data_IF_353725657032
#
_entry.id   IF_353725657032
#
_cell.length_a   1.000
_cell.length_b   1.000
_cell.length_c   1.000
_cell.angle_alpha   90.00
_cell.angle_beta   90.00
_cell.angle_gamma   90.00
#
_symmetry.space_group_name_H-M   'P 1'
#
loop_
_entity.id
_entity.type
_entity.pdbx_description
1 polymer ?
#
# COMPACT_ATOMS: atom_id res chain seq x y z
N UNK A 1 -0.94 -3.05 24.87
CA UNK A 1 -0.06 -1.95 24.13
C UNK A 1 -1.53 -2.36 23.04
N UNK A 2 -1.84 -1.28 23.06
CA UNK A 2 -3.65 -1.88 21.89
C UNK A 2 -2.62 -1.17 20.21
N UNK A 3 -1.92 -0.91 20.35
CA UNK A 3 -1.05 -0.45 18.76
C UNK A 3 -0.71 -1.75 18.05
N UNK A 4 -0.74 -2.84 19.04
CA UNK A 4 -0.34 -4.06 18.24
C UNK A 4 -1.34 -4.88 19.06
N UNK A 5 -2.57 -4.43 18.62
CA UNK A 5 -3.71 -5.22 18.56
C UNK A 5 -4.84 -6.02 17.66
N UNK A 6 -4.92 -6.68 17.00
CA UNK A 6 -5.76 -7.12 15.96
C UNK A 6 -7.12 -6.48 15.51
N UNK A 7 -7.85 -5.84 16.54
CA UNK A 7 -9.43 -5.06 16.73
C UNK A 7 -8.58 -3.64 16.85
N UNK A 8 -7.27 -3.14 16.70
CA UNK A 8 -6.72 -2.11 16.37
C UNK A 8 -6.50 -1.65 14.52
N UNK A 9 -6.00 -2.99 14.41
CA UNK A 9 -5.78 -3.02 12.50
C UNK A 9 -6.64 -2.95 12.00
N UNK A 10 -8.02 -3.82 12.50
CA UNK A 10 -9.14 -3.65 11.67
C UNK A 10 -10.12 -2.47 11.94
N UNK A 11 -9.84 -1.71 13.14
CA UNK A 11 -10.31 -0.80 13.03
C UNK A 11 -9.77 0.44 11.94
N UNK A 12 -8.81 0.57 12.11
CA UNK A 12 -7.69 1.35 11.19
C UNK A 12 -8.14 1.02 9.72
N UNK A 13 -7.78 -0.09 9.41
CA UNK A 13 -8.75 -0.49 7.86
C UNK A 13 -9.93 0.33 7.32
N UNK A 14 -11.30 0.28 8.28
CA UNK A 14 -12.24 1.11 8.05
C UNK A 14 -12.05 2.74 7.99
N UNK A 15 -10.96 2.60 8.59
CA UNK A 15 -10.69 4.25 9.11
C UNK A 15 -9.73 4.85 7.65
N UNK A 16 -8.85 3.85 6.88
CA UNK A 16 -8.19 3.93 5.87
C UNK A 16 -9.19 4.61 4.88
N UNK A 17 -10.31 2.95 4.28
CA UNK A 17 -11.31 3.39 3.56
C UNK A 17 -12.11 4.61 3.62
N UNK A 18 -12.23 5.09 4.82
CA UNK A 18 -13.17 6.11 5.18
C UNK A 18 -12.20 7.23 4.60
N UNK A 19 -10.65 7.96 5.10
CA UNK A 19 -10.12 8.81 4.86
C UNK A 19 -9.90 8.43 2.69
N UNK A 20 -10.08 7.40 2.21
CA UNK A 20 -9.61 7.06 0.95
C UNK A 20 -10.48 7.84 0.24
N UNK A 21 -11.89 7.57 0.75
CA UNK A 21 -13.52 8.06 0.04
C UNK A 21 -13.42 9.53 0.32
N UNK A 22 -12.79 10.33 1.14
CA UNK A 22 -12.77 11.60 1.13
C UNK A 22 -11.67 12.44 0.59
N UNK A 23 -10.92 11.61 -0.03
CA UNK A 23 -9.51 11.84 -0.53
C UNK A 23 -8.34 12.62 0.25
N UNK A 24 -8.69 12.61 1.74
CA UNK A 24 -7.45 12.66 2.46
C UNK A 24 -6.49 11.69 2.45
N UNK A 25 -5.78 11.87 1.91
CA UNK A 25 -4.52 10.69 1.34
C UNK A 25 -3.32 11.22 2.48
N UNK A 26 -3.13 12.25 3.02
CA UNK A 26 -2.57 12.47 4.26
C UNK A 26 -2.52 11.51 5.38
N UNK A 27 -4.09 11.43 5.63
CA UNK A 27 -4.02 10.90 7.06
C UNK A 27 -4.45 9.95 6.70
N UNK A 28 -4.94 8.89 5.75
CA UNK A 28 -4.99 7.93 4.92
C UNK A 28 -3.19 6.99 4.72
N UNK A 29 -1.92 7.79 3.96
CA UNK A 29 -0.71 7.02 4.39
C UNK A 29 -0.71 7.08 5.61
N UNK A 30 -0.64 7.99 6.92
CA UNK A 30 -0.27 7.56 8.15
C UNK A 30 -0.40 6.21 8.90
N UNK A 31 -2.08 6.41 8.41
CA UNK A 31 -2.35 4.60 8.97
C UNK A 31 -1.77 3.67 7.94
N UNK A 32 -2.26 3.69 7.01
CA UNK A 32 -1.43 2.57 6.25
C UNK A 32 0.07 2.32 6.68
N UNK A 33 0.56 3.07 7.24
CA UNK A 33 2.13 3.24 7.33
C UNK A 33 2.10 2.41 8.50
N UNK A 34 1.19 2.64 9.59
CA UNK A 34 1.16 1.96 10.70
C UNK A 34 0.56 0.55 10.63
N UNK A 35 0.13 -0.14 9.43
CA UNK A 35 -0.57 -1.07 9.59
C UNK A 35 0.34 -2.00 8.87
N UNK A 36 1.26 -1.68 7.56
CA UNK A 36 2.79 -2.07 7.23
C UNK A 36 3.23 -2.39 8.53
N UNK A 37 3.65 -1.68 9.31
CA UNK A 37 4.98 -1.47 10.60
C UNK A 37 4.06 -2.64 11.65
N UNK A 38 2.55 -2.66 11.59
CA UNK A 38 1.93 -3.57 12.54
C UNK A 38 2.17 -5.33 11.71
N UNK A 39 1.55 -5.39 10.65
CA UNK A 39 1.81 -6.88 10.20
C UNK A 39 3.22 -7.06 10.01
N UNK A 40 4.12 -6.51 9.68
CA UNK A 40 5.69 -6.60 9.42
C UNK A 40 6.17 -7.20 10.62
N UNK A 41 5.40 -6.78 11.59
CA UNK A 41 5.95 -6.71 13.40
C UNK A 41 5.05 -8.34 13.83
N UNK A 42 3.90 -8.16 13.61
CA UNK A 42 2.83 -8.98 13.76
C UNK A 42 3.60 -10.95 12.78
N UNK A 43 3.78 -10.83 11.96
CA UNK A 43 4.26 -11.62 11.20
C UNK A 43 5.21 -11.63 9.99
N UNK A 44 6.64 -11.92 10.76
CA UNK A 44 8.24 -11.54 10.21
C UNK A 44 8.31 -12.45 8.82
N UNK A 45 7.31 -13.23 8.25
CA UNK A 45 7.41 -14.29 7.42
C UNK A 45 6.51 -13.82 6.02
N UNK A 46 5.89 -14.48 5.81
CA UNK A 46 5.16 -14.21 4.06
C UNK A 46 3.79 -13.86 4.64
N UNK A 47 3.20 -12.56 4.83
CA UNK A 47 2.20 -12.00 4.95
C UNK A 47 1.25 -11.74 3.94
N UNK A 48 0.36 -12.33 3.79
CA UNK A 48 -0.51 -11.86 2.50
C UNK A 48 -1.35 -9.84 3.00
N UNK A 49 -1.45 -10.34 4.55
CA UNK A 49 -2.21 -8.98 5.27
C UNK A 49 -1.07 -7.60 4.62
N UNK A 50 0.36 -7.87 5.19
CA UNK A 50 1.71 -6.93 4.84
C UNK A 50 1.27 -6.69 3.66
N UNK A 51 1.39 -7.59 2.78
CA UNK A 51 1.50 -7.30 0.67
C UNK A 51 0.23 -6.14 0.53
N UNK A 52 -0.61 -6.92 0.93
CA UNK A 52 -2.24 -5.73 0.63
C UNK A 52 -2.16 -4.59 1.36
N UNK A 53 -1.58 -4.62 2.84
CA UNK A 53 -1.28 -3.15 3.40
C UNK A 53 0.03 -2.51 2.86
N UNK A 54 1.02 -2.65 1.79
CA UNK A 54 1.93 -2.06 1.01
C UNK A 54 1.06 -2.20 -0.02
N UNK A 55 0.48 -2.76 -0.76
CA UNK A 55 -0.22 -1.86 -1.94
C UNK A 55 -1.28 -0.85 -1.85
N UNK A 56 -1.67 -1.03 -0.78
CA UNK A 56 -3.04 -0.03 -0.42
C UNK A 56 -2.25 1.42 -0.07
N UNK A 57 -0.92 1.27 0.09
CA UNK A 57 0.01 2.47 0.63
C UNK A 57 0.26 3.07 -0.51
N UNK A 58 0.93 1.85 -1.87
CA UNK A 58 1.38 2.31 -2.76
C UNK A 58 -0.10 3.07 -3.79
N UNK A 59 -1.02 2.74 -3.72
CA UNK A 59 -1.90 2.92 -3.62
C UNK A 59 -2.26 4.16 -3.46
N UNK A 60 -2.31 5.10 -2.20
CA UNK A 60 -2.28 5.90 -1.49
C UNK A 60 -1.32 7.30 -1.60
N UNK A 61 -0.17 6.83 -1.93
CA UNK A 61 0.84 7.60 -2.48
C UNK A 61 0.84 7.69 -4.06
N UNK A 62 0.43 7.19 -5.00
CA UNK A 62 0.18 7.41 -6.54
C UNK A 62 -0.57 8.58 -6.34
N UNK A 63 -1.98 8.41 -5.27
CA UNK A 63 -3.28 9.43 -5.41
C UNK A 63 -2.68 10.41 -4.46
N UNK A 64 -1.40 10.98 -3.88
CA UNK A 64 -0.97 11.76 -3.24
C UNK A 64 -0.28 12.59 -4.56
N UNK A 65 0.52 11.86 -5.58
CA UNK A 65 1.18 12.71 -6.47
C UNK A 65 0.42 13.08 -7.13
N UNK A 66 -0.77 13.23 -7.47
CA UNK A 66 -1.91 13.39 -8.23
C UNK A 66 -2.41 14.91 -7.58
N UNK A 67 -2.16 15.02 -6.16
CA UNK A 67 -2.75 16.00 -5.76
C UNK A 67 -1.75 17.32 -5.35
N UNK A 68 -0.42 17.05 -5.20
CA UNK A 68 0.79 17.58 -4.58
C UNK A 68 2.06 17.83 -6.28
N UNK A 69 2.24 18.44 -6.96
CA UNK A 69 3.19 18.50 -7.83
C UNK A 69 4.33 18.76 -7.25
N UNK A 70 5.03 18.89 -6.47
CA UNK A 70 6.14 19.71 -5.78
C UNK A 70 6.49 17.89 -5.32
N UNK A 71 5.71 17.37 -4.67
CA UNK A 71 6.07 16.35 -4.38
C UNK A 71 6.03 14.78 -5.14
N UNK A 72 5.48 15.57 -6.52
CA UNK A 72 5.05 14.57 -7.59
C UNK A 72 6.35 12.81 -7.34
N UNK A 73 7.22 13.30 -7.86
CA UNK A 73 8.43 12.42 -8.18
C UNK A 73 8.69 11.27 -6.81
N UNK A 74 9.06 12.16 -5.55
CA UNK A 74 8.70 11.15 -4.25
C UNK A 74 7.76 10.05 -4.14
N UNK A 75 6.89 10.59 -4.42
CA UNK A 75 5.74 9.85 -4.24
C UNK A 75 5.16 8.65 -5.26
N UNK A 76 5.78 8.92 -6.28
CA UNK A 76 5.74 7.74 -7.39
C UNK A 76 6.74 6.85 -6.66
N UNK A 77 8.20 7.52 -6.45
CA UNK A 77 8.98 6.38 -6.19
C UNK A 77 8.78 5.45 -4.42
N UNK A 78 7.56 6.36 -4.06
CA UNK A 78 7.47 5.43 -2.56
C UNK A 78 6.33 4.51 -3.00
N UNK A 79 5.34 5.23 -4.18
CA UNK A 79 4.51 3.78 -4.84
C UNK A 79 4.76 2.77 -5.03
N UNK A 80 5.98 2.66 -6.32
CA UNK A 80 6.71 1.86 -6.58
C UNK A 80 7.57 1.05 -5.91
N UNK A 81 8.04 1.05 -4.77
CA UNK A 81 8.61 0.61 -3.77
C UNK A 81 7.29 -0.24 -2.67
N UNK A 82 6.13 0.31 -2.90
CA UNK A 82 5.08 -0.32 -2.21
C UNK A 82 4.69 -1.40 -2.77
N UNK A 83 4.05 -1.46 -4.31
CA UNK A 83 3.63 -2.39 -5.11
C UNK A 83 5.05 -3.33 -5.21
N UNK A 84 6.53 -3.34 -5.34
CA UNK A 84 7.33 -4.21 -5.32
C UNK A 84 7.46 -5.09 -4.11
N UNK A 85 7.15 -4.61 -3.12
CA UNK A 85 7.27 -5.37 -1.42
C UNK A 85 6.06 -6.19 -1.41
N UNK A 86 5.06 -5.61 -1.67
CA UNK A 86 3.73 -6.42 -2.03
C UNK A 86 4.11 -7.52 -2.80
N UNK A 87 4.33 -7.02 -4.10
CA UNK A 87 4.79 -8.22 -5.32
C UNK A 87 5.71 -9.12 -4.97
N UNK A 88 6.88 -9.06 -3.94
CA UNK A 88 7.87 -10.13 -3.59
C UNK A 88 6.79 -10.67 -2.43
N UNK A 89 5.58 -10.68 -1.76
CA UNK A 89 5.23 -11.91 -0.67
C UNK A 89 4.01 -12.57 -1.90
N UNK A 90 3.16 -11.29 -2.41
CA UNK A 90 2.21 -12.01 -3.11
C UNK A 90 2.77 -13.33 -4.42
N UNK A 91 3.67 -13.05 -5.13
CA UNK A 91 4.83 -13.91 -5.93
C UNK A 91 5.32 -15.26 -5.19
N UNK A 92 5.46 -15.36 -4.02
CA UNK A 92 5.76 -16.39 -3.18
C UNK A 92 4.62 -17.23 -2.41
N UNK A 93 3.57 -16.68 -2.45
CA UNK A 93 2.20 -17.12 -1.70
C UNK A 93 1.58 -17.44 -2.84
N UNK A 94 1.37 -17.11 -4.33
CA UNK A 94 0.32 -17.77 -4.98
C UNK A 94 0.74 -18.06 -6.37
N UNK A 95 2.02 -17.43 -6.53
CA UNK A 95 2.47 -18.49 -7.50
C UNK A 95 2.22 -16.50 -8.74
N UNK A 96 3.17 -16.37 -9.75
CA UNK A 96 3.45 -15.16 -10.60
C UNK A 96 1.98 -15.02 -11.60
N UNK A 97 0.65 -16.09 -12.02
CA UNK A 97 0.09 -16.09 -12.86
C UNK A 97 -1.98 -15.13 -11.81
N UNK A 98 -1.25 -15.48 -10.39
CA UNK A 98 -2.36 -15.36 -10.10
C UNK A 98 -2.90 -13.92 -9.84
N UNK A 99 -3.89 -13.61 -9.50
CA UNK A 99 -4.68 -12.05 -9.96
C UNK A 99 -4.33 -11.06 -8.79
N UNK A 100 -4.29 -11.58 -7.44
CA UNK A 100 -3.66 -10.91 -6.63
C UNK A 100 -2.13 -10.53 -7.32
N UNK A 101 -1.27 -10.92 -8.01
CA UNK A 101 -0.01 -10.71 -8.40
C UNK A 101 -0.16 -9.87 -9.80
N UNK A 102 -1.38 -10.05 -11.34
CA UNK A 102 -1.50 -9.70 -12.02
C UNK A 102 -1.66 -8.14 -11.61
N UNK A 103 -2.91 -7.62 -10.80
CA UNK A 103 -3.45 -6.18 -10.27
C UNK A 103 -2.84 -5.62 -9.86
N UNK A 104 -1.65 -5.90 -9.08
CA UNK A 104 -0.76 -5.17 -8.49
C UNK A 104 0.08 -4.95 -9.77
N UNK A 105 1.08 -5.59 -10.71
CA UNK A 105 1.44 -5.39 -11.56
C UNK A 105 1.00 -4.40 -13.09
N UNK A 106 -0.44 -4.37 -12.58
CA UNK A 106 -1.16 -3.52 -13.57
C UNK A 106 -1.02 -2.37 -13.05
N UNK A 107 -1.26 -2.21 -11.67
CA UNK A 107 -1.25 -0.78 -11.11
C UNK A 107 0.24 -0.13 -11.68
N UNK A 108 1.88 -0.74 -10.91
CA UNK A 108 3.12 -0.41 -11.02
C UNK A 108 3.33 -0.31 -12.79
N UNK A 109 2.55 -1.06 -13.68
CA UNK A 109 2.93 -0.60 -15.14
C UNK A 109 2.05 1.09 -15.51
N UNK A 110 1.14 0.90 -15.02
CA UNK A 110 0.08 2.28 -14.41
C UNK A 110 0.94 3.78 -14.18
N UNK A 111 1.97 3.52 -12.71
CA UNK A 111 2.21 4.20 -12.58
C UNK A 111 3.55 4.46 -13.62
N UNK A 112 4.69 3.68 -13.97
CA UNK A 112 5.34 3.84 -14.59
C UNK A 112 4.97 5.10 -15.63
N UNK A 113 3.83 5.11 -16.44
CA UNK A 113 3.38 5.53 -17.41
C UNK A 113 3.24 6.99 -17.00
N UNK A 114 2.57 7.11 -15.62
CA UNK A 114 1.91 8.22 -14.93
C UNK A 114 3.19 9.23 -14.77
N UNK A 115 4.20 8.42 -14.42
CA UNK A 115 5.74 8.99 -14.15
C UNK A 115 6.44 9.65 -15.10
N UNK A 116 6.72 9.13 -16.12
CA UNK A 116 6.88 9.84 -18.00
C UNK A 116 6.08 10.81 -18.16
N UNK A 117 4.70 11.20 -17.83
CA UNK A 117 4.15 12.34 -18.25
C UNK A 117 4.42 13.66 -17.26
#
# INVERSE_FOLDING_TARGET
>A
HFRQHVLADLFFEQLCTAYGSKKKYGEQRRLLERRCAFHKAAYPGLSGAHAWACEALGDCHRALSAQNANGKKASFADAQRCYHEALEVLRLMFGPDHEYVTDVESKEALLEIEAIR
#
